data_IF_787774717024
#
_entry.id   IF_787774717024
#
_cell.length_a   1.000
_cell.length_b   1.000
_cell.length_c   1.000
_cell.angle_alpha   90.00
_cell.angle_beta   90.00
_cell.angle_gamma   90.00
#
_symmetry.space_group_name_H-M   'P 1'
#
loop_
_entity.id
_entity.type
_entity.pdbx_description
1 polymer ?
#
# COMPACT_ATOMS: atom_id res chain seq x y z
N UNK A 1 22.53 22.19 19.44
CA UNK A 1 20.92 22.35 18.83
C UNK A 1 20.76 20.96 18.51
N UNK A 2 19.77 20.54 19.51
CA UNK A 2 19.19 19.03 19.13
C UNK A 2 18.14 19.45 18.14
N UNK A 3 18.39 18.66 16.57
CA UNK A 3 17.55 18.52 16.07
C UNK A 3 16.45 18.18 16.16
N UNK A 4 15.82 18.96 16.06
CA UNK A 4 13.86 18.78 16.28
C UNK A 4 13.04 17.89 15.13
N UNK A 5 13.12 16.02 15.51
CA UNK A 5 12.45 15.87 14.45
C UNK A 5 10.95 16.75 13.99
N UNK A 6 10.90 17.06 12.71
CA UNK A 6 10.08 18.39 12.37
C UNK A 6 8.61 16.87 11.87
N UNK A 7 7.68 16.55 13.03
CA UNK A 7 6.64 15.95 12.82
C UNK A 7 6.01 15.96 11.23
N UNK A 8 6.14 15.42 10.64
CA UNK A 8 5.70 15.58 9.18
C UNK A 8 4.01 15.35 9.26
N UNK A 9 3.43 16.71 8.75
CA UNK A 9 1.86 16.72 8.95
C UNK A 9 1.33 16.06 7.55
N UNK A 10 0.45 15.39 7.82
CA UNK A 10 -0.51 14.29 7.49
C UNK A 10 -1.47 15.27 6.41
N UNK A 11 -1.00 15.22 5.42
CA UNK A 11 -2.13 15.95 4.20
C UNK A 11 -3.11 15.03 3.38
N UNK A 12 -3.32 14.07 3.67
CA UNK A 12 -4.24 12.89 2.95
C UNK A 12 -4.41 11.64 3.75
N UNK A 13 -5.50 11.70 4.95
CA UNK A 13 -5.46 11.34 5.37
C UNK A 13 -6.61 9.70 5.61
N UNK A 14 -7.24 9.99 3.94
CA UNK A 14 -7.75 8.87 3.27
C UNK A 14 -6.63 7.50 2.93
N UNK A 15 -5.48 8.34 2.46
CA UNK A 15 -4.59 6.90 2.42
C UNK A 15 -4.37 6.02 3.42
N UNK A 16 -4.74 6.32 4.97
CA UNK A 16 -4.53 5.36 6.11
C UNK A 16 -5.75 4.36 5.75
N UNK A 17 -6.67 4.87 5.91
CA UNK A 17 -7.95 3.61 5.37
C UNK A 17 -7.56 2.77 4.20
N UNK A 18 -7.04 3.18 3.02
CA UNK A 18 -6.63 2.13 2.08
C UNK A 18 -5.10 1.24 2.48
N UNK A 19 -4.12 1.94 3.07
CA UNK A 19 -2.95 1.08 3.88
C UNK A 19 -3.72 0.52 5.30
N UNK A 20 -4.97 0.59 5.60
CA UNK A 20 -5.40 -0.53 6.75
C UNK A 20 -5.28 -1.63 6.01
N UNK A 21 -6.18 -1.85 4.76
CA UNK A 21 -5.96 -2.95 4.24
C UNK A 21 -5.05 -3.64 3.66
N UNK A 22 -3.98 -3.43 3.89
CA UNK A 22 -2.74 -3.67 3.65
C UNK A 22 -1.90 -4.64 5.01
N UNK A 23 -1.56 -6.43 4.27
CA UNK A 23 -0.63 -7.12 4.64
C UNK A 23 0.59 -6.70 5.12
N UNK A 24 1.40 -7.62 5.84
CA UNK A 24 2.50 -7.13 6.06
C UNK A 24 3.35 -7.83 4.08
N UNK A 25 4.14 -6.30 3.89
CA UNK A 25 5.09 -7.12 2.56
C UNK A 25 4.14 -6.05 1.76
N UNK A 26 2.80 -6.53 2.15
CA UNK A 26 2.54 -5.38 0.32
C UNK A 26 3.18 -4.28 -0.18
N UNK A 27 3.89 -3.22 0.77
CA UNK A 27 4.26 -1.83 0.59
C UNK A 27 5.43 -2.36 -0.60
N UNK A 28 6.27 -3.22 -0.31
CA UNK A 28 7.24 -3.94 -1.18
C UNK A 28 6.64 -3.76 -2.77
N UNK A 29 5.41 -5.04 -2.40
CA UNK A 29 4.87 -5.46 -3.71
C UNK A 29 4.54 -4.59 -4.39
N UNK A 30 3.63 -3.59 -3.55
CA UNK A 30 3.29 -2.38 -4.42
C UNK A 30 4.41 -1.27 -4.94
N UNK A 31 5.64 -1.49 -4.15
CA UNK A 31 6.66 -0.51 -4.82
C UNK A 31 7.46 -1.28 -6.15
N UNK A 32 7.33 -2.35 -5.87
CA UNK A 32 7.84 -3.03 -7.26
C UNK A 32 6.89 -2.89 -8.80
N UNK A 33 5.98 -3.05 -7.88
CA UNK A 33 4.49 -3.04 -9.43
C UNK A 33 4.73 -1.66 -9.60
N UNK A 34 4.46 -0.74 -8.96
CA UNK A 34 4.67 0.78 -9.02
C UNK A 34 6.36 1.62 -9.58
N UNK A 35 7.06 0.91 -9.49
CA UNK A 35 8.46 1.25 -10.17
C UNK A 35 9.27 2.09 -8.83
N UNK A 36 8.13 2.56 -8.19
CA UNK A 36 8.83 3.74 -6.49
C UNK A 36 9.46 3.19 -5.63
N UNK A 37 10.23 4.07 -4.65
CA UNK A 37 10.64 3.43 -3.38
C UNK A 37 9.54 2.96 -1.99
N UNK A 38 10.02 1.86 -1.46
CA UNK A 38 9.10 1.55 -0.26
C UNK A 38 8.92 3.04 0.53
N UNK A 39 9.95 3.55 0.70
CA UNK A 39 9.87 4.67 1.19
C UNK A 39 8.61 5.81 0.96
N UNK A 40 9.30 5.52 -0.22
CA UNK A 40 7.79 6.99 -0.96
C UNK A 40 6.31 6.19 -0.56
N UNK A 41 6.15 4.81 -0.89
CA UNK A 41 4.88 3.78 -0.50
C UNK A 41 4.38 4.45 0.88
N UNK A 42 5.71 4.01 1.96
CA UNK A 42 5.54 4.48 3.46
C UNK A 42 4.92 5.80 3.51
N UNK A 43 5.51 6.77 3.27
CA UNK A 43 5.15 8.36 3.01
C UNK A 43 3.70 8.71 1.94
N UNK A 44 3.20 7.58 1.02
CA UNK A 44 2.28 7.96 0.70
C UNK A 44 0.69 7.47 1.73
N UNK A 45 1.24 5.62 1.73
CA UNK A 45 0.27 4.98 2.99
C UNK A 45 0.35 5.71 4.41
N UNK A 46 0.99 6.75 4.84
CA UNK A 46 0.54 7.21 6.09
C UNK A 46 -0.08 8.54 5.68
N UNK A 47 -0.16 9.03 4.64
CA UNK A 47 -0.70 10.27 4.60
C UNK A 47 -0.17 11.57 4.34
N UNK A 48 1.72 11.72 3.98
CA UNK A 48 2.56 12.56 4.07
C UNK A 48 2.15 13.09 2.49
N UNK A 49 1.90 12.37 1.47
CA UNK A 49 2.01 12.18 0.12
C UNK A 49 0.82 11.58 -0.41
N UNK A 50 0.23 12.30 -1.37
CA UNK A 50 -0.92 11.43 -2.37
C UNK A 50 -0.54 10.47 -2.92
N UNK A 51 -1.54 9.34 -3.12
CA UNK A 51 -1.27 8.43 -4.03
C UNK A 51 -1.37 8.68 -5.60
N UNK A 52 -0.72 8.51 -6.32
CA UNK A 52 -0.94 8.56 -7.67
C UNK A 52 -0.97 7.62 -8.62
N UNK A 53 -1.17 7.54 -9.67
CA UNK A 53 -2.25 6.43 -10.46
C UNK A 53 -1.44 5.51 -10.85
N UNK A 54 -0.21 5.42 -10.80
CA UNK A 54 0.86 4.30 -10.60
C UNK A 54 0.52 3.53 -9.90
N UNK A 55 0.48 4.52 -8.44
CA UNK A 55 0.78 3.60 -7.24
C UNK A 55 -0.83 2.77 -7.02
N UNK A 56 -1.73 3.44 -7.47
CA UNK A 56 -3.02 3.32 -7.41
C UNK A 56 -3.34 2.11 -7.93
N UNK A 57 -2.97 2.09 -9.46
CA UNK A 57 -3.09 0.73 -10.19
C UNK A 57 -2.07 -0.26 -9.56
N UNK A 58 -0.71 0.02 -9.16
CA UNK A 58 -0.79 -0.96 -8.50
C UNK A 58 -1.22 -1.54 -6.80
N UNK A 59 -1.87 -1.06 -6.55
CA UNK A 59 -2.94 -1.50 -5.51
C UNK A 59 -3.67 -2.35 -5.76
N UNK A 60 -4.54 -1.59 -6.92
CA UNK A 60 -5.57 -2.30 -7.19
C UNK A 60 -5.10 -3.70 -7.66
N UNK A 61 -4.50 -4.17 -8.98
CA UNK A 61 -3.22 -5.49 -9.11
C UNK A 61 -3.15 -6.26 -7.85
N UNK A 62 -2.31 -5.86 -6.96
CA UNK A 62 -1.93 -6.62 -6.08
C UNK A 62 -3.76 -7.21 -4.99
N UNK A 63 -4.81 -6.31 -4.63
CA UNK A 63 -5.78 -6.43 -4.55
C UNK A 63 -6.48 -7.51 -5.12
N UNK A 64 -6.63 -7.60 -6.52
CA UNK A 64 -7.49 -8.18 -7.37
C UNK A 64 -6.41 -9.49 -7.02
N UNK A 65 -4.98 -9.72 -7.50
CA UNK A 65 -4.52 -11.09 -7.54
C UNK A 65 -4.13 -11.54 -6.12
N UNK A 66 -4.72 -11.39 -5.07
CA UNK A 66 -5.20 -11.54 -3.61
C UNK A 66 -6.20 -12.07 -3.79
N UNK A 67 -7.77 -11.52 -4.53
CA UNK A 67 -9.03 -11.89 -4.03
C UNK A 67 -8.85 -13.29 -5.44
N UNK A 68 -8.27 -13.14 -6.19
CA UNK A 68 -8.23 -14.55 -7.21
C UNK A 68 -7.88 -15.58 -6.26
N UNK A 69 -6.44 -15.37 -5.94
CA UNK A 69 -5.81 -16.58 -5.13
C UNK A 69 -6.96 -16.85 -3.75
N UNK A 70 -7.35 -16.51 -3.03
CA UNK A 70 -8.38 -16.49 -2.34
C UNK A 70 -9.67 -17.61 -2.62
N UNK A 71 -10.15 -17.30 -3.84
CA UNK A 71 -11.23 -17.87 -4.88
C UNK A 71 -11.01 -18.57 -5.29
N UNK A 72 -9.07 -19.33 -5.70
CA UNK A 72 -8.97 -20.60 -6.51
C UNK A 72 -8.60 -21.59 -4.75
N UNK A 73 -8.17 -20.89 -3.86
CA UNK A 73 -7.67 -21.75 -2.76
C UNK A 73 -9.70 -22.40 -1.98
N UNK A 74 -10.20 -21.51 -2.09
CA UNK A 74 -11.73 -21.88 -1.58
C UNK A 74 -12.02 -23.37 -1.78
N UNK A 75 -11.74 -23.15 -3.09
CA UNK A 75 -12.53 -23.93 -4.49
C UNK A 75 -12.11 -25.90 -4.14
N UNK A 76 -10.75 -25.08 -3.75
CA UNK A 76 -9.66 -26.30 -3.72
C UNK A 76 -9.91 -27.41 -2.07
N UNK A 77 -10.45 -26.04 -1.45
CA UNK A 77 -10.52 -26.62 0.43
C UNK A 77 -12.04 -27.25 0.42
N UNK A 78 -12.93 -27.37 -0.79
CA UNK A 78 -14.59 -27.39 -1.01
C UNK A 78 -14.93 -28.58 -1.61
N UNK A 79 -13.71 -28.99 -2.13
CA UNK A 79 -13.83 -30.54 -2.83
C UNK A 79 -13.83 -31.72 -1.61
#
# INVERSE_FOLDING_TARGET
>A
MKKGFRQKEIKFPENRKIAATFLPGDRVTIALYSGMSVYTIRDMSLGYRRINDRVARAIIRLMNERKELDQALNEIVNQ
#
